data_IF_877163802821
#
_entry.id   IF_877163802821
#
_cell.length_a   1.000
_cell.length_b   1.000
_cell.length_c   1.000
_cell.angle_alpha   90.00
_cell.angle_beta   90.00
_cell.angle_gamma   90.00
#
_symmetry.space_group_name_H-M   'P 1'
#
loop_
_entity.id
_entity.type
_entity.pdbx_description
1 polymer ?
#
# COMPACT_ATOMS: atom_id res chain seq x y z
N UNK A 1 47.32 -13.11 46.45
CA UNK A 1 47.05 -14.41 47.65
C UNK A 1 46.37 -15.01 47.11
N UNK A 2 46.17 -16.13 46.46
CA UNK A 2 46.03 -17.23 46.84
C UNK A 2 44.89 -17.76 47.80
N UNK A 3 44.15 -18.92 47.61
CA UNK A 3 43.97 -20.19 47.55
C UNK A 3 42.99 -20.75 47.18
N UNK A 4 42.31 -21.25 45.94
CA UNK A 4 42.35 -23.06 46.22
C UNK A 4 41.58 -23.46 46.55
N UNK A 5 40.45 -24.32 46.70
CA UNK A 5 40.44 -25.63 46.04
C UNK A 5 38.95 -26.58 45.67
N UNK A 6 39.03 -27.07 44.72
CA UNK A 6 39.17 -28.64 44.18
C UNK A 6 38.44 -29.41 44.63
N UNK A 7 37.77 -30.49 44.17
CA UNK A 7 37.85 -31.79 44.17
C UNK A 7 37.03 -32.50 43.04
N UNK A 8 37.58 -33.13 42.21
CA UNK A 8 37.49 -34.44 41.02
C UNK A 8 36.71 -35.65 41.65
N UNK A 9 36.13 -36.39 40.91
CA UNK A 9 35.98 -38.04 40.75
C UNK A 9 34.83 -38.34 40.00
N UNK A 10 34.93 -38.71 38.71
CA UNK A 10 35.03 -40.40 38.10
C UNK A 10 34.36 -41.19 38.84
N UNK A 11 33.65 -42.17 38.42
CA UNK A 11 33.53 -43.33 37.33
C UNK A 11 32.35 -43.75 36.86
N UNK A 12 32.36 -44.40 35.53
CA UNK A 12 32.06 -45.71 35.20
C UNK A 12 30.97 -46.35 35.84
N UNK A 13 29.69 -47.56 34.46
CA UNK A 13 30.09 -48.22 33.77
C UNK A 13 29.23 -48.60 32.64
N UNK A 14 28.89 -48.93 31.41
CA UNK A 14 28.57 -50.07 30.54
C UNK A 14 27.44 -50.83 31.53
N UNK A 15 26.31 -51.27 29.41
CA UNK A 15 26.49 -52.13 29.44
C UNK A 15 25.31 -52.39 28.42
N UNK A 16 26.51 -53.26 27.76
CA UNK A 16 25.55 -53.62 25.70
C UNK A 16 24.60 -53.96 26.19
N UNK A 17 23.46 -54.14 24.56
CA UNK A 17 23.15 -55.28 24.02
C UNK A 17 22.64 -54.88 22.68
N UNK A 18 23.24 -55.97 22.04
CA UNK A 18 22.93 -55.94 20.67
C UNK A 18 21.58 -56.99 20.32
N UNK A 19 20.64 -56.67 19.00
CA UNK A 19 19.85 -57.83 18.51
C UNK A 19 19.96 -56.97 17.33
N UNK A 20 20.55 -57.76 16.37
CA UNK A 20 20.07 -57.88 15.14
C UNK A 20 18.58 -58.68 14.54
N UNK A 21 17.75 -58.20 13.74
CA UNK A 21 17.31 -58.52 12.81
C UNK A 21 17.56 -58.61 11.52
N UNK A 22 17.90 -59.51 10.48
CA UNK A 22 18.19 -59.44 8.81
C UNK A 22 16.53 -60.08 8.79
N UNK A 23 15.99 -59.33 7.32
CA UNK A 23 15.27 -60.07 6.81
C UNK A 23 15.30 -59.15 5.08
N UNK A 24 15.97 -59.97 4.41
CA UNK A 24 15.82 -59.29 2.70
C UNK A 24 15.21 -60.21 2.26
N UNK A 25 13.99 -59.20 1.43
CA UNK A 25 14.66 -58.53 -0.47
C UNK A 25 13.83 -57.80 -1.00
N UNK A 26 14.20 -57.06 -1.39
CA UNK A 26 13.58 -55.98 -3.06
C UNK A 26 12.12 -56.17 -3.38
N UNK A 27 12.32 -54.76 -3.83
CA UNK A 27 11.91 -54.51 -5.25
C UNK A 27 12.37 -53.31 -5.34
N UNK A 28 12.81 -52.69 -6.19
CA UNK A 28 13.01 -51.42 -6.64
C UNK A 28 11.65 -50.65 -7.65
N UNK A 29 11.51 -49.58 -7.26
CA UNK A 29 10.55 -48.61 -8.72
C UNK A 29 11.42 -46.93 -7.95
N UNK A 30 11.60 -46.35 -8.90
CA UNK A 30 11.73 -45.45 -9.18
C UNK A 30 11.10 -44.35 -8.79
N UNK A 31 11.64 -42.73 -8.01
CA UNK A 31 10.35 -42.13 -7.88
C UNK A 31 10.42 -40.95 -6.75
N UNK A 32 11.61 -40.06 -7.08
CA UNK A 32 11.21 -38.64 -6.45
C UNK A 32 11.09 -38.10 -4.91
N UNK A 33 12.47 -37.74 -4.33
CA UNK A 33 12.24 -36.40 -3.39
C UNK A 33 11.01 -35.62 -3.15
N UNK A 34 10.40 -35.56 -2.12
CA UNK A 34 9.25 -34.86 -1.53
C UNK A 34 9.94 -34.02 -0.02
N UNK A 35 10.28 -32.89 -0.14
CA UNK A 35 10.85 -32.05 0.81
C UNK A 35 10.06 -31.95 2.10
N UNK A 36 10.27 -32.21 3.22
CA UNK A 36 9.98 -31.90 4.46
C UNK A 36 8.96 -30.97 4.63
N UNK A 37 7.91 -31.32 4.95
CA UNK A 37 6.88 -30.06 5.86
C UNK A 37 6.56 -29.81 7.10
N UNK A 38 7.49 -29.16 7.78
CA UNK A 38 7.33 -28.94 9.45
C UNK A 38 5.88 -28.27 9.73
N UNK A 39 5.00 -29.28 10.45
CA UNK A 39 3.95 -28.50 10.26
C UNK A 39 4.30 -28.13 12.10
N UNK A 40 3.89 -26.92 12.19
CA UNK A 40 3.19 -26.97 13.95
C UNK A 40 2.21 -26.47 14.23
N UNK A 41 1.29 -27.92 15.34
CA UNK A 41 -0.18 -27.62 15.56
C UNK A 41 -0.61 -26.49 16.51
N UNK A 42 -1.86 -26.17 16.54
CA UNK A 42 -2.50 -25.70 17.27
C UNK A 42 -3.88 -26.24 16.79
N UNK A 43 -4.35 -26.72 17.68
CA UNK A 43 -5.67 -27.26 17.28
C UNK A 43 -7.01 -25.96 18.15
N UNK A 44 -7.78 -25.63 17.46
CA UNK A 44 -8.84 -25.15 17.93
C UNK A 44 -10.02 -25.20 16.79
N UNK A 45 -10.84 -26.06 17.25
CA UNK A 45 -12.55 -26.00 16.76
C UNK A 45 -12.88 -25.72 14.95
N UNK A 46 -13.61 -26.69 14.59
CA UNK A 46 -14.45 -26.95 13.76
C UNK A 46 -15.36 -26.32 13.52
N UNK A 47 -15.61 -24.79 12.16
CA UNK A 47 -16.48 -24.74 11.23
C UNK A 47 -15.54 -23.42 10.90
N UNK A 48 -15.02 -23.64 9.86
CA UNK A 48 -14.32 -22.58 8.96
C UNK A 48 -14.73 -23.57 7.67
N UNK A 49 -16.00 -22.99 6.98
CA UNK A 49 -15.95 -23.17 5.62
C UNK A 49 -14.84 -22.54 4.24
N UNK A 50 -14.01 -23.58 3.87
CA UNK A 50 -12.85 -22.77 2.97
C UNK A 50 -12.72 -21.29 2.72
N UNK A 51 -12.29 -20.62 3.27
CA UNK A 51 -11.58 -19.53 2.91
C UNK A 51 -10.62 -19.54 2.12
N UNK A 52 -10.60 -19.41 1.06
CA UNK A 52 -9.18 -19.64 -0.03
C UNK A 52 -8.11 -18.73 0.19
N UNK A 53 -7.58 -19.42 0.91
CA UNK A 53 -6.11 -19.15 0.99
C UNK A 53 -5.25 -18.08 -0.16
N UNK A 54 -5.72 -16.61 -0.46
CA UNK A 54 -4.68 -16.29 -1.25
C UNK A 54 -3.31 -16.17 -1.29
N UNK A 55 -2.54 -17.07 -2.02
CA UNK A 55 -1.14 -17.43 -2.36
C UNK A 55 -0.18 -16.04 -2.52
N UNK A 56 0.45 -15.72 -1.58
CA UNK A 56 1.12 -13.97 -1.94
C UNK A 56 2.37 -14.38 -3.08
N UNK A 57 2.04 -13.36 -4.12
CA UNK A 57 3.15 -13.15 -5.13
C UNK A 57 3.95 -11.89 -4.65
N UNK A 58 5.06 -12.48 -5.30
CA UNK A 58 6.24 -10.93 -5.19
C UNK A 58 6.58 -10.48 -6.35
N UNK A 59 6.49 -9.56 -6.56
CA UNK A 59 6.81 -8.28 -7.71
C UNK A 59 8.18 -7.79 -7.46
N UNK A 60 8.64 -8.11 -8.81
CA UNK A 60 10.29 -8.04 -8.92
C UNK A 60 10.32 -6.39 -8.88
N UNK A 61 10.98 -5.58 -7.98
CA UNK A 61 11.65 -3.85 -8.04
C UNK A 61 12.69 -3.55 -9.18
N UNK A 62 12.02 -3.10 -10.29
CA UNK A 62 13.49 -2.70 -10.85
C UNK A 62 12.76 -1.33 -11.18
N UNK A 63 14.24 -0.57 -11.57
CA UNK A 63 14.33 0.56 -12.33
C UNK A 63 14.69 0.63 -13.61
N UNK A 64 14.20 1.19 -15.06
CA UNK A 64 13.81 0.81 -16.20
C UNK A 64 14.62 1.73 -16.73
N UNK A 65 15.66 2.00 -17.84
CA UNK A 65 16.12 2.92 -18.82
C UNK A 65 15.47 2.84 -19.77
N UNK A 66 15.55 4.24 -20.17
CA UNK A 66 14.63 4.40 -21.48
C UNK A 66 14.78 3.33 -23.10
N UNK A 67 16.16 2.57 -23.10
CA UNK A 67 16.16 1.52 -23.69
C UNK A 67 15.38 0.23 -23.55
N UNK A 68 14.60 0.35 -22.36
CA UNK A 68 14.29 -0.93 -21.87
C UNK A 68 14.58 -1.96 -20.54
N UNK A 69 16.00 -1.58 -21.12
CA UNK A 69 17.12 -2.64 -19.74
C UNK A 69 16.41 -2.35 -18.46
N UNK A 70 16.24 -3.28 -17.83
CA UNK A 70 16.40 -3.47 -16.29
C UNK A 70 17.26 -3.29 -15.40
N UNK A 71 17.26 -2.67 -14.30
CA UNK A 71 18.44 -2.82 -13.19
C UNK A 71 17.52 -2.92 -11.99
N UNK A 72 18.59 -3.86 -11.49
CA UNK A 72 17.91 -4.45 -9.82
C UNK A 72 18.09 -3.27 -8.55
N UNK A 73 16.89 -3.02 -8.44
CA UNK A 73 16.59 -2.26 -6.96
C UNK A 73 16.79 -3.13 -5.83
N UNK A 74 17.85 -2.93 -4.54
CA UNK A 74 17.78 -3.58 -3.39
C UNK A 74 17.95 -2.20 -2.50
N UNK A 75 18.14 -2.87 -1.14
CA UNK A 75 18.02 -2.01 -0.32
C UNK A 75 19.54 -2.28 0.66
N UNK A 76 20.17 -1.66 1.04
CA UNK A 76 20.97 -1.72 1.45
C UNK A 76 21.97 -1.20 3.08
N UNK A 77 22.34 -1.74 4.13
CA UNK A 77 22.34 -1.56 5.37
C UNK A 77 23.73 -0.95 5.36
N UNK A 78 24.44 -0.48 6.30
CA UNK A 78 25.58 0.74 6.86
C UNK A 78 26.96 -0.31 5.83
N UNK A 79 27.12 -2.08 6.23
CA UNK A 79 28.03 -2.73 5.99
C UNK A 79 28.16 -2.83 4.77
N UNK A 80 26.91 -2.40 3.82
CA UNK A 80 26.77 -2.97 2.24
C UNK A 80 26.19 -4.47 1.79
N UNK A 81 25.66 -4.51 2.82
CA UNK A 81 24.81 -6.26 2.41
C UNK A 81 23.91 -5.80 1.78
N UNK A 82 23.00 -6.08 0.72
CA UNK A 82 22.22 -5.89 0.32
C UNK A 82 20.90 -7.23 0.51
N UNK A 83 19.75 -6.62 0.41
CA UNK A 83 18.17 -7.20 0.67
C UNK A 83 17.19 -6.83 -0.35
N UNK A 84 16.68 -7.86 -0.11
CA UNK A 84 15.22 -7.95 -1.81
C UNK A 84 14.39 -7.27 -1.25
N UNK A 85 14.10 -6.25 -2.44
CA UNK A 85 13.27 -5.31 -2.74
C UNK A 85 11.81 -5.81 -3.04
N UNK A 86 10.64 -5.76 -2.48
CA UNK A 86 9.81 -6.49 -3.54
C UNK A 86 8.12 -5.63 -3.08
N UNK A 87 7.18 -5.78 -3.84
CA UNK A 87 5.88 -5.04 -4.14
C UNK A 87 4.87 -7.05 -3.67
N UNK A 88 4.21 -6.59 -2.80
CA UNK A 88 3.48 -8.18 -2.36
C UNK A 88 1.81 -8.03 -2.32
N UNK A 89 1.73 -8.45 -3.59
CA UNK A 89 0.36 -9.53 -3.55
C UNK A 89 -0.40 -10.00 -2.74
N UNK A 90 -0.92 -9.66 -1.71
CA UNK A 90 -1.78 -10.85 -0.74
C UNK A 90 -3.33 -10.99 -1.20
N UNK A 91 -3.52 -10.60 -2.39
CA UNK A 91 -5.27 -10.54 -3.13
C UNK A 91 -5.31 -10.99 -4.48
N UNK A 92 -6.60 -10.79 -5.12
CA UNK A 92 -6.68 -11.00 -6.54
C UNK A 92 -6.57 -9.73 -7.23
N UNK A 93 -6.41 -8.66 -6.40
CA UNK A 93 -6.47 -7.17 -6.81
C UNK A 93 -4.93 -7.17 -7.03
N UNK A 94 -4.23 -6.11 -8.39
CA UNK A 94 -2.86 -5.31 -8.13
C UNK A 94 -2.74 -4.03 -7.98
N UNK A 95 -3.93 -3.03 -7.91
CA UNK A 95 -4.06 -1.69 -7.98
C UNK A 95 -3.22 -1.17 -6.88
N UNK A 96 -2.93 -1.64 -5.92
CA UNK A 96 -2.21 -0.59 -4.91
C UNK A 96 -1.59 -1.62 -3.54
N UNK A 97 -0.32 -2.04 -4.15
CA UNK A 97 0.25 -3.05 -3.47
C UNK A 97 1.09 -2.46 -2.23
N UNK A 98 1.69 -3.37 -1.62
CA UNK A 98 2.73 -3.14 -0.19
C UNK A 98 4.49 -3.29 -0.96
N UNK A 99 4.96 -2.02 -0.40
CA UNK A 99 6.51 -2.31 -1.01
C UNK A 99 7.07 -2.67 0.19
N UNK A 100 8.06 -3.73 0.70
CA UNK A 100 8.67 -4.01 1.56
C UNK A 100 9.84 -4.51 1.14
N UNK A 101 10.85 -4.11 1.97
CA UNK A 101 12.43 -5.21 1.98
C UNK A 101 11.99 -6.15 2.92
N UNK A 102 12.89 -7.29 2.75
CA UNK A 102 13.04 -8.93 3.53
C UNK A 102 14.29 -9.34 3.92
N UNK A 103 13.92 -9.16 5.21
CA UNK A 103 15.24 -8.99 6.06
C UNK A 103 14.63 -10.18 7.15
N UNK A 104 15.49 -11.49 7.14
CA UNK A 104 15.53 -12.75 7.64
C UNK A 104 13.84 -13.34 7.90
N UNK A 105 13.09 -13.26 6.40
CA UNK A 105 11.52 -13.77 6.36
C UNK A 105 10.51 -12.32 7.15
N UNK A 106 11.16 -11.38 7.25
CA UNK A 106 10.46 -10.05 8.07
C UNK A 106 10.50 -8.89 7.17
N UNK A 107 9.03 -8.47 6.67
CA UNK A 107 8.95 -8.07 5.55
C UNK A 107 9.04 -5.90 6.30
N UNK A 108 9.79 -5.41 5.96
CA UNK A 108 10.34 -3.72 7.02
C UNK A 108 9.41 -2.76 5.61
N UNK A 109 9.03 -1.85 6.07
CA UNK A 109 7.94 -0.84 5.13
C UNK A 109 9.07 -0.05 4.97
N UNK A 110 8.73 0.20 3.38
CA UNK A 110 9.96 1.29 2.66
C UNK A 110 9.18 2.87 2.80
N UNK A 111 9.69 3.64 2.84
CA UNK A 111 9.16 4.77 3.32
C UNK A 111 10.42 5.85 2.42
N UNK A 112 10.12 7.21 2.46
CA UNK A 112 10.39 8.25 2.17
C UNK A 112 10.12 8.46 3.12
N UNK A 113 11.85 9.36 3.23
CA UNK A 113 11.84 10.12 4.40
C UNK A 113 11.71 11.56 4.26
N UNK A 114 11.36 12.19 5.45
CA UNK A 114 11.65 13.65 5.24
C UNK A 114 13.08 13.93 5.49
N UNK A 115 12.88 15.43 4.25
CA UNK A 115 14.13 15.86 4.17
C UNK A 115 14.40 17.67 3.95
N UNK A 116 15.32 18.42 4.17
CA UNK A 116 15.64 19.40 3.80
C UNK A 116 16.30 19.68 1.95
N UNK A 117 16.82 18.57 1.79
CA UNK A 117 17.07 18.38 0.35
C UNK A 117 15.78 18.32 -0.76
N UNK A 118 16.05 18.73 -1.97
CA UNK A 118 15.02 18.80 -2.54
C UNK A 118 14.60 17.35 -3.30
N UNK A 119 15.82 16.27 -3.43
CA UNK A 119 15.36 14.85 -3.86
C UNK A 119 15.02 14.38 -2.12
N UNK A 120 13.73 13.77 -1.92
CA UNK A 120 13.87 12.65 -0.72
C UNK A 120 14.69 11.62 -0.67
N UNK A 121 15.21 11.20 0.37
CA UNK A 121 16.03 9.83 0.82
C UNK A 121 14.56 8.60 0.59
N UNK A 122 15.20 7.50 -0.04
CA UNK A 122 14.20 6.08 0.44
C UNK A 122 14.46 5.10 1.15
N UNK A 123 13.78 4.72 1.53
CA UNK A 123 14.83 3.45 2.50
C UNK A 123 13.61 2.64 3.52
N UNK A 124 13.73 1.21 3.65
CA UNK A 124 13.42 0.75 4.89
C UNK A 124 14.05 1.06 5.92
N UNK A 125 12.33 0.60 7.33
CA UNK A 125 12.84 1.40 8.46
C UNK A 125 12.67 -0.18 9.31
N UNK A 126 13.25 -0.32 10.09
CA UNK A 126 13.27 -1.48 10.80
C UNK A 126 12.74 -1.10 12.35
N UNK A 127 12.59 -2.42 13.32
CA UNK A 127 11.43 -1.75 14.76
C UNK A 127 12.83 -0.86 15.67
N UNK A 128 13.46 -1.02 15.35
CA UNK A 128 14.42 0.54 15.85
C UNK A 128 14.69 1.50 15.43
N UNK A 129 14.46 2.01 14.53
CA UNK A 129 14.52 3.15 13.49
C UNK A 129 15.73 3.16 12.40
N UNK A 130 16.51 1.93 12.52
CA UNK A 130 17.29 1.61 11.16
C UNK A 130 17.36 1.57 9.83
N UNK A 131 17.58 2.28 9.07
CA UNK A 131 17.55 2.87 7.70
C UNK A 131 18.26 2.41 7.09
N UNK A 132 17.63 1.27 6.22
CA UNK A 132 18.44 0.53 4.78
C UNK A 132 18.04 0.98 3.44
N UNK A 133 18.92 1.86 3.10
CA UNK A 133 18.78 2.92 1.70
C UNK A 133 18.73 2.18 0.60
N UNK A 134 17.51 2.54 -0.22
CA UNK A 134 17.15 1.54 -1.81
C UNK A 134 18.21 2.31 -2.67
N UNK A 135 18.57 1.23 -3.20
CA UNK A 135 19.64 1.74 -4.56
C UNK A 135 19.62 1.11 -5.71
N UNK A 136 19.50 1.36 -6.95
CA UNK A 136 19.54 0.24 -7.97
C UNK A 136 20.76 -0.12 -8.21
N UNK A 137 21.09 -1.04 -8.89
CA UNK A 137 22.62 -1.71 -9.24
C UNK A 137 22.94 -1.56 -10.60
N UNK A 138 23.57 -1.22 -11.24
CA UNK A 138 24.07 -0.97 -12.96
C UNK A 138 24.63 -2.51 -13.25
N UNK A 139 24.87 -3.16 -14.33
CA UNK A 139 25.93 -4.25 -14.86
C UNK A 139 27.56 -4.66 -14.04
N UNK A 140 27.96 -2.87 -13.50
CA UNK A 140 29.23 -2.83 -13.28
C UNK A 140 29.19 -3.31 -12.05
N UNK A 141 28.17 -3.27 -11.12
CA UNK A 141 27.62 -2.77 -9.78
C UNK A 141 27.58 -1.77 -8.86
N UNK A 142 27.79 -0.47 -9.77
CA UNK A 142 27.55 0.59 -9.40
C UNK A 142 26.41 1.04 -8.74
N UNK A 143 25.93 1.31 -7.61
CA UNK A 143 24.77 1.60 -6.80
C UNK A 143 24.19 3.28 -7.34
N UNK A 144 23.32 3.51 -7.89
CA UNK A 144 22.72 4.75 -8.23
C UNK A 144 21.80 4.82 -6.86
N UNK A 145 21.60 6.16 -6.62
CA UNK A 145 20.31 6.81 -5.89
C UNK A 145 19.29 6.64 -6.00
N UNK A 146 18.17 6.04 -5.27
CA UNK A 146 16.92 5.97 -5.85
C UNK A 146 15.80 6.76 -5.01
N UNK A 147 15.35 7.90 -4.91
CA UNK A 147 14.79 9.46 -4.36
C UNK A 147 13.55 9.53 -5.09
N UNK A 148 12.77 10.17 -4.01
CA UNK A 148 11.60 10.67 -4.04
C UNK A 148 11.73 12.25 -4.84
N UNK A 149 11.71 12.21 -6.33
CA UNK A 149 12.21 13.30 -7.27
C UNK A 149 11.47 14.13 -7.60
N UNK A 150 9.92 14.69 -7.59
CA UNK A 150 8.47 15.39 -7.78
C UNK A 150 7.78 15.15 -7.32
N UNK A 151 6.69 16.06 -6.45
CA UNK A 151 5.81 16.18 -6.03
C UNK A 151 4.33 16.41 -7.11
N UNK A 152 3.14 15.77 -7.21
CA UNK A 152 2.04 15.65 -7.62
C UNK A 152 0.64 15.77 -6.83
N UNK A 153 0.39 16.69 -6.16
CA UNK A 153 -0.76 16.81 -5.37
C UNK A 153 -0.53 15.69 -4.05
N UNK A 154 -0.80 14.29 -3.99
CA UNK A 154 -0.29 13.40 -3.14
C UNK A 154 0.37 12.08 -3.68
N UNK A 155 0.93 12.49 -4.92
CA UNK A 155 2.03 11.03 -5.52
C UNK A 155 3.31 12.26 -5.53
N UNK A 156 4.42 11.37 -4.86
CA UNK A 156 5.43 11.93 -4.93
C UNK A 156 6.27 10.62 -6.10
N UNK A 157 6.74 10.98 -7.04
CA UNK A 157 7.42 10.37 -7.95
C UNK A 157 8.82 9.03 -7.55
N UNK A 158 9.22 8.35 -7.65
CA UNK A 158 10.18 7.74 -7.22
C UNK A 158 11.08 7.58 -8.58
N UNK A 159 12.65 7.83 -8.52
CA UNK A 159 13.44 7.52 -9.45
C UNK A 159 14.49 6.82 -9.40
N UNK A 160 15.30 6.28 -10.15
CA UNK A 160 16.56 5.80 -10.06
C UNK A 160 17.52 7.05 -10.74
N UNK A 161 18.48 7.75 -10.30
CA UNK A 161 19.12 9.21 -10.57
C UNK A 161 20.64 8.39 -11.09
N UNK A 162 21.25 8.69 -12.03
CA UNK A 162 22.44 8.71 -12.39
C UNK A 162 23.55 9.60 -12.38
N UNK A 163 24.90 9.60 -12.06
CA UNK A 163 25.63 10.64 -11.83
C UNK A 163 25.39 12.15 -12.66
N UNK A 164 25.30 11.90 -14.29
CA UNK A 164 24.94 12.82 -15.00
C UNK A 164 23.56 13.75 -14.56
N UNK A 165 22.50 12.71 -13.95
CA UNK A 165 21.32 13.76 -13.41
C UNK A 165 20.02 12.89 -14.62
N UNK A 166 20.41 12.15 -14.87
CA UNK A 166 19.29 11.07 -15.55
C UNK A 166 18.59 10.26 -14.77
N UNK A 167 17.23 10.26 -15.19
CA UNK A 167 15.96 9.23 -14.21
C UNK A 167 15.56 8.18 -14.57
N UNK A 168 15.56 7.23 -14.31
CA UNK A 168 14.78 5.90 -14.44
C UNK A 168 13.38 5.47 -13.50
N UNK A 169 12.49 5.00 -14.62
CA UNK A 169 11.26 5.40 -13.45
C UNK A 169 11.88 3.69 -12.87
N UNK A 170 11.17 3.57 -11.61
CA UNK A 170 11.05 2.08 -10.96
C UNK A 170 9.61 1.73 -10.91
N UNK A 171 9.84 0.44 -11.08
CA UNK A 171 8.38 -0.22 -11.50
C UNK A 171 8.68 -1.71 -10.73
N UNK A 172 7.37 -1.83 -10.20
CA UNK A 172 7.08 -3.15 -9.95
C UNK A 172 6.91 -4.07 -10.72
N UNK A 173 7.17 -5.59 -11.37
CA UNK A 173 7.17 -6.22 -12.36
C UNK A 173 6.46 -7.55 -11.70
N UNK A 174 4.90 -7.94 -12.15
CA UNK A 174 4.85 -8.90 -11.38
C UNK A 174 5.31 -10.45 -12.50
N UNK A 175 5.06 -11.63 -11.96
CA UNK A 175 5.68 -12.73 -12.53
C UNK A 175 5.26 -13.18 -14.14
N UNK A 176 4.07 -12.20 -13.75
CA UNK A 176 3.39 -12.60 -15.77
C UNK A 176 3.50 -11.29 -16.43
N UNK A 177 4.40 -10.28 -15.91
CA UNK A 177 4.98 -9.44 -16.66
C UNK A 177 3.85 -7.85 -16.77
N UNK A 178 2.68 -8.13 -15.59
CA UNK A 178 2.39 -6.76 -15.24
C UNK A 178 2.97 -5.97 -14.68
N UNK A 179 2.89 -4.48 -14.73
CA UNK A 179 3.91 -3.28 -14.49
C UNK A 179 3.03 -2.06 -13.42
N UNK A 180 3.38 -1.99 -12.61
CA UNK A 180 2.57 -0.82 -11.44
C UNK A 180 4.11 0.25 -11.31
N UNK A 181 3.72 1.59 -11.05
CA UNK A 181 5.01 2.51 -10.86
C UNK A 181 5.26 2.31 -9.05
N UNK A 182 5.92 2.50 -8.69
CA UNK A 182 6.32 2.63 -7.95
C UNK A 182 6.61 4.19 -7.17
N UNK A 183 5.87 4.27 -6.16
CA UNK A 183 6.02 6.09 -5.91
C UNK A 183 5.48 6.48 -4.44
N UNK A 184 5.78 7.69 -3.73
CA UNK A 184 5.48 7.78 -2.42
C UNK A 184 3.55 8.23 -2.64
N UNK A 185 3.26 7.60 -2.06
CA UNK A 185 1.91 8.25 -1.13
C UNK A 185 1.41 9.55 -0.18
N UNK A 186 0.64 10.02 0.01
CA UNK A 186 0.43 10.88 0.79
C UNK A 186 -1.17 11.14 1.28
N UNK A 187 -1.30 10.74 2.79
CA UNK A 187 -2.48 11.36 3.12
C UNK A 187 -3.38 12.51 3.59
N UNK A 188 -2.13 13.17 4.31
CA UNK A 188 -1.91 14.65 3.99
C UNK A 188 -1.24 15.06 3.22
N UNK A 189 -1.24 16.67 2.80
CA UNK A 189 -0.99 17.46 2.36
C UNK A 189 0.63 18.12 2.71
N UNK A 190 0.46 17.65 4.62
CA UNK A 190 2.08 18.30 4.93
C UNK A 190 3.19 17.63 5.27
N UNK A 191 4.59 18.33 4.66
CA UNK A 191 5.15 17.96 4.23
C UNK A 191 6.20 16.79 5.13
N UNK A 192 5.83 16.70 6.29
CA UNK A 192 5.74 15.37 7.49
C UNK A 192 4.46 15.14 7.60
N UNK A 193 4.78 13.26 6.74
CA UNK A 193 3.44 12.37 6.67
C UNK A 193 2.80 12.36 8.44
N UNK A 194 4.40 11.45 9.08
CA UNK A 194 4.17 11.29 10.79
C UNK A 194 6.01 10.75 10.68
N UNK A 195 5.96 10.29 12.20
CA UNK A 195 6.90 10.07 12.91
C UNK A 195 6.76 8.45 13.37
N UNK A 196 7.96 7.50 12.28
CA UNK A 196 7.99 6.35 12.81
C UNK A 196 9.08 5.95 13.42
N UNK A 197 9.44 5.34 14.58
CA UNK A 197 10.16 4.69 15.17
C UNK A 197 11.50 6.23 15.37
N UNK A 198 11.15 6.93 15.55
CA UNK A 198 12.24 8.60 15.73
C UNK A 198 11.79 9.17 14.39
N UNK A 199 11.96 8.15 12.66
CA UNK A 199 12.00 8.93 11.57
C UNK A 199 11.05 9.69 11.27
N UNK A 200 11.31 10.80 11.06
CA UNK A 200 10.45 11.72 10.15
C UNK A 200 9.79 11.21 8.41
N UNK A 201 8.70 10.57 7.95
CA UNK A 201 8.00 10.60 7.03
C UNK A 201 7.81 11.20 6.23
N UNK A 202 7.91 11.62 4.77
CA UNK A 202 7.82 12.55 4.05
C UNK A 202 6.41 11.68 3.38
N UNK A 203 6.53 10.02 3.03
CA UNK A 203 5.04 9.54 1.90
C UNK A 203 5.80 8.46 2.61
N UNK A 204 4.49 7.68 2.07
CA UNK A 204 4.42 5.36 2.08
C UNK A 204 4.73 5.30 0.70
N UNK A 205 5.89 4.41 0.97
CA UNK A 205 6.17 3.75 -0.64
C UNK A 205 5.02 3.11 -0.93
N UNK A 206 4.41 2.66 -2.16
CA UNK A 206 3.51 1.69 -2.51
C UNK A 206 3.31 1.65 -4.24
N UNK A 207 3.23 0.35 -4.50
CA UNK A 207 3.22 0.17 -5.95
C UNK A 207 1.61 0.42 -6.44
N UNK A 208 1.65 1.22 -8.05
CA UNK A 208 0.29 1.65 -8.05
C UNK A 208 0.20 1.26 -9.77
N UNK A 209 -1.03 1.49 -10.00
CA UNK A 209 -1.03 1.67 -11.49
C UNK A 209 -0.21 2.85 -12.10
N UNK A 210 -0.05 2.98 -13.23
CA UNK A 210 0.52 4.26 -13.87
C UNK A 210 -0.30 5.10 -13.95
N UNK A 211 -0.08 6.22 -13.66
CA UNK A 211 -0.99 7.67 -14.31
C UNK A 211 -0.53 7.51 -15.65
N UNK A 212 -2.41 7.66 -16.53
CA UNK A 212 -2.40 7.61 -18.30
C UNK A 212 -0.94 8.70 -18.38
N UNK A 213 -0.73 9.72 -17.87
CA UNK A 213 0.31 10.88 -18.29
C UNK A 213 1.47 10.86 -17.22
N UNK A 214 1.94 10.28 -16.99
CA UNK A 214 3.09 10.31 -15.75
C UNK A 214 4.25 10.36 -16.63
N UNK A 215 4.15 9.91 -17.95
CA UNK A 215 5.81 10.31 -18.71
C UNK A 215 5.36 11.87 -18.91
N UNK A 216 4.45 12.53 -18.84
CA UNK A 216 4.19 14.24 -19.36
C UNK A 216 4.81 14.99 -17.93
N UNK A 217 5.04 14.07 -16.81
CA UNK A 217 5.39 14.91 -15.63
C UNK A 217 6.68 14.98 -15.57
N UNK A 218 6.97 16.85 -15.90
CA UNK A 218 8.50 17.18 -15.69
C UNK A 218 8.92 17.18 -14.18
N UNK A 219 9.94 16.80 -14.32
CA UNK A 219 10.81 16.43 -13.07
C UNK A 219 11.77 17.84 -12.82
N UNK A 220 11.67 18.75 -11.89
CA UNK A 220 12.49 20.04 -11.50
C UNK A 220 13.82 19.76 -11.83
N UNK A 221 14.51 20.88 -12.20
CA UNK A 221 16.10 20.43 -12.73
C UNK A 221 16.45 20.50 -10.92
N UNK A 222 17.98 19.59 -10.73
CA UNK A 222 18.41 19.67 -9.36
C UNK A 222 18.63 20.65 -8.71
N UNK A 223 18.30 21.39 -7.78
CA UNK A 223 18.90 22.30 -6.78
C UNK A 223 19.35 22.13 -5.62
N UNK A 224 20.20 22.94 -4.95
CA UNK A 224 20.66 22.77 -3.50
C UNK A 224 19.51 22.70 -2.64
N UNK A 225 18.85 23.20 -2.92
CA UNK A 225 17.90 23.52 -1.55
C UNK A 225 16.39 22.81 -2.36
N UNK A 226 15.76 22.23 -1.40
CA UNK A 226 14.11 22.24 -1.60
C UNK A 226 13.28 23.88 -1.20
N UNK A 227 12.77 23.24 -2.42
CA UNK A 227 11.56 24.54 -2.08
C UNK A 227 10.34 24.07 -1.55
N UNK A 228 9.43 24.94 -1.13
CA UNK A 228 8.35 24.54 -0.70
C UNK A 228 7.19 24.12 -2.24
N UNK A 229 6.73 23.14 -1.98
CA UNK A 229 6.19 22.19 -2.84
C UNK A 229 4.70 23.54 -3.43
N UNK A 230 4.48 24.28 -4.22
CA UNK A 230 3.63 24.82 -4.89
C UNK A 230 3.43 24.62 -6.22
N UNK A 231 1.55 23.89 -6.18
CA UNK A 231 1.42 24.08 -7.14
C UNK A 231 0.70 25.00 -7.93
N UNK A 232 0.82 25.42 -9.40
CA UNK A 232 0.15 26.24 -10.04
C UNK A 232 -1.04 25.55 -10.82
N UNK A 233 -1.64 24.51 -10.53
CA UNK A 233 -1.96 23.42 -11.39
C UNK A 233 -3.68 23.92 -11.35
N UNK A 234 -4.35 24.17 -12.50
CA UNK A 234 -5.98 24.51 -11.80
C UNK A 234 -6.31 23.47 -11.64
N UNK A 235 -7.01 23.07 -10.26
CA UNK A 235 -7.79 21.94 -9.77
C UNK A 235 -8.97 21.80 -10.28
N UNK A 236 -8.82 20.46 -11.02
CA UNK A 236 -10.13 19.86 -11.42
C UNK A 236 -11.13 19.29 -10.92
N UNK A 237 -12.49 19.42 -10.51
CA UNK A 237 -13.57 18.14 -9.60
C UNK A 237 -14.37 17.07 -10.50
N UNK A 238 -14.06 16.07 -10.33
CA UNK A 238 -14.73 14.94 -10.72
C UNK A 238 -15.28 14.64 -10.14
N UNK A 239 -16.96 14.08 -10.78
CA UNK A 239 -18.02 13.96 -9.60
C UNK A 239 -18.50 12.69 -9.51
N UNK A 240 -18.44 12.28 -8.25
CA UNK A 240 -18.73 10.57 -8.25
C UNK A 240 -20.00 10.68 -8.20
N UNK A 241 -20.32 9.31 -8.23
CA UNK A 241 -21.39 8.33 -9.26
C UNK A 241 -21.27 7.32 -8.65
N UNK A 242 -22.50 6.70 -8.26
CA UNK A 242 -22.62 5.02 -8.68
C UNK A 242 -23.33 4.60 -10.01
N UNK A 243 -22.95 3.37 -10.48
CA UNK A 243 -23.32 3.09 -11.68
C UNK A 243 -23.91 1.90 -11.88
N UNK A 244 -25.47 2.08 -11.92
CA UNK A 244 -26.55 0.94 -12.53
C UNK A 244 -25.95 -0.31 -13.18
N UNK A 245 -26.67 -1.04 -13.07
CA UNK A 245 -26.86 -2.53 -13.66
C UNK A 245 -26.73 -2.02 -15.41
N UNK A 246 -27.68 -1.00 -15.84
CA UNK A 246 -27.98 -0.47 -16.78
C UNK A 246 -27.29 0.45 -17.13
N UNK A 247 -26.44 1.07 -16.60
CA UNK A 247 -25.01 2.08 -16.98
C UNK A 247 -26.12 3.40 -16.36
N UNK A 248 -26.76 3.60 -16.20
CA UNK A 248 -27.36 5.13 -15.30
C UNK A 248 -26.47 5.44 -14.13
N UNK A 249 -26.54 6.64 -14.08
CA UNK A 249 -25.56 7.01 -13.48
C UNK A 249 -26.52 7.77 -12.06
N UNK A 250 -26.26 7.48 -10.65
CA UNK A 250 -27.27 7.95 -9.47
C UNK A 250 -25.72 8.75 -9.02
N UNK A 251 -26.43 10.15 -8.38
CA UNK A 251 -25.33 11.25 -8.06
C UNK A 251 -25.10 10.49 -6.33
N UNK A 252 -24.14 11.15 -5.63
CA UNK A 252 -23.75 10.45 -4.44
C UNK A 252 -23.86 11.81 -3.82
N UNK A 253 -24.26 11.95 -2.74
CA UNK A 253 -24.00 13.27 -2.05
C UNK A 253 -23.91 12.88 -0.38
N UNK A 254 -23.94 14.07 0.43
CA UNK A 254 -23.46 14.06 1.54
C UNK A 254 -24.52 14.68 2.42
N UNK A 255 -24.91 14.29 3.55
CA UNK A 255 -25.88 14.39 4.49
C UNK A 255 -26.07 15.00 5.51
N UNK A 256 -26.52 16.06 6.41
CA UNK A 256 -26.05 16.19 8.26
C UNK A 256 -27.78 15.65 8.02
N UNK A 257 -27.78 15.55 9.48
CA UNK A 257 -28.89 15.09 10.18
C UNK A 257 -29.96 16.04 10.28
N UNK A 258 -30.38 17.31 9.35
CA UNK A 258 -31.55 17.79 9.00
C UNK A 258 -31.96 17.10 7.38
N UNK A 259 -30.88 16.63 7.00
CA UNK A 259 -31.29 16.14 5.67
C UNK A 259 -31.12 16.87 4.34
N UNK A 260 -30.19 18.39 4.61
CA UNK A 260 -29.88 19.20 3.26
C UNK A 260 -28.67 18.43 3.04
N UNK A 261 -28.61 18.74 2.17
CA UNK A 261 -27.61 17.85 0.74
C UNK A 261 -26.23 18.73 0.48
N UNK A 262 -24.97 17.97 0.19
CA UNK A 262 -23.83 18.44 -0.20
C UNK A 262 -23.51 17.78 -1.13
N UNK A 263 -22.43 18.47 -2.05
CA UNK A 263 -21.31 17.78 -3.12
C UNK A 263 -20.73 16.91 -2.91
N UNK A 264 -20.26 15.86 -3.45
CA UNK A 264 -19.49 14.89 -3.22
C UNK A 264 -18.60 14.91 -4.32
N UNK A 265 -17.16 14.98 -4.14
CA UNK A 265 -16.90 14.61 -5.55
C UNK A 265 -15.40 14.78 -5.25
N UNK A 266 -14.61 13.82 -6.26
CA UNK A 266 -13.02 14.02 -5.90
C UNK A 266 -11.86 15.31 -6.71
N UNK A 267 -11.40 15.60 -6.16
CA UNK A 267 -10.35 16.82 -6.15
C UNK A 267 -9.38 16.02 -6.73
N UNK A 268 -8.69 16.76 -7.90
CA UNK A 268 -7.99 16.65 -9.22
C UNK A 268 -7.18 17.88 -8.61
N UNK A 269 -5.92 17.50 -7.55
CA UNK A 269 -4.68 18.98 -7.34
C UNK A 269 -3.86 19.29 -7.97
N UNK A 270 -3.76 17.77 -9.02
CA UNK A 270 -1.90 18.02 -10.14
C UNK A 270 -2.37 17.33 -11.51
N UNK A 271 -1.26 17.36 -12.45
CA UNK A 271 -1.54 16.23 -13.87
C UNK A 271 -1.82 15.13 -13.19
N UNK A 272 -0.83 14.40 -12.08
CA UNK A 272 -1.35 12.66 -11.53
C UNK A 272 -2.62 13.15 -11.05
N UNK A 273 -3.07 11.94 -11.76
CA UNK A 273 -4.67 11.28 -11.19
C UNK A 273 -4.75 10.09 -10.96
N UNK A 274 -3.65 9.58 -10.74
CA UNK A 274 -3.51 7.96 -10.27
C UNK A 274 -4.10 8.09 -8.51
N UNK A 275 -4.14 8.84 -7.96
CA UNK A 275 -4.53 8.75 -6.28
C UNK A 275 -4.89 10.34 -5.83
N UNK A 276 -6.25 10.28 -5.98
CA UNK A 276 -6.79 11.54 -5.74
C UNK A 276 -7.96 11.46 -4.27
N UNK A 277 -7.74 12.75 -3.68
CA UNK A 277 -9.05 12.85 -2.49
C UNK A 277 -10.09 12.80 -2.84
N UNK A 278 -11.16 12.24 -2.54
CA UNK A 278 -12.67 12.56 -2.37
C UNK A 278 -13.13 12.87 -0.60
N UNK A 279 -13.75 14.03 -1.31
CA UNK A 279 -13.93 15.36 0.17
C UNK A 279 -15.77 15.61 -0.32
N UNK A 280 -16.46 16.11 0.85
CA UNK A 280 -17.46 16.47 0.37
C UNK A 280 -17.29 18.20 0.58
N UNK A 281 -18.13 19.10 0.44
CA UNK A 281 -17.80 20.56 0.06
C UNK A 281 -19.15 20.94 0.80
N UNK A 282 -19.39 21.33 1.90
CA UNK A 282 -20.41 21.83 3.10
C UNK A 282 -20.10 22.70 3.73
N UNK A 283 -21.13 23.69 3.21
CA UNK A 283 -21.02 25.32 3.59
C UNK A 283 -19.62 25.95 3.16
N UNK A 284 -18.80 26.04 2.12
CA UNK A 284 -17.59 26.59 1.97
C UNK A 284 -16.43 25.56 2.14
N UNK A 285 -16.64 24.50 3.15
CA UNK A 285 -15.66 23.61 3.76
C UNK A 285 -15.54 22.50 3.51
N UNK A 286 -14.19 22.27 2.66
CA UNK A 286 -13.98 20.07 2.34
C UNK A 286 -13.47 19.51 3.21
N UNK A 287 -14.89 18.58 4.01
CA UNK A 287 -14.54 17.82 4.80
C UNK A 287 -13.99 16.42 4.27
N UNK A 288 -13.16 15.57 4.67
CA UNK A 288 -12.64 14.40 4.13
C UNK A 288 -13.86 12.94 4.26
N UNK A 289 -13.83 12.61 3.71
CA UNK A 289 -14.66 11.11 3.19
C UNK A 289 -13.67 9.99 3.61
N UNK A 290 -14.33 9.09 4.47
CA UNK A 290 -13.59 7.95 5.38
C UNK A 290 -14.45 7.00 5.34
N UNK A 291 -13.88 5.66 5.44
CA UNK A 291 -14.85 4.82 5.85
C UNK A 291 -14.17 4.39 6.99
N UNK A 292 -15.28 4.47 7.97
CA UNK A 292 -15.06 4.11 9.69
C UNK A 292 -15.12 3.16 10.53
N UNK A 293 -14.53 2.31 11.34
CA UNK A 293 -14.70 1.73 12.05
C UNK A 293 -15.94 0.78 12.04
N UNK A 294 -16.02 -0.29 12.02
CA UNK A 294 -17.63 -0.04 12.28
C UNK A 294 -18.06 -2.04 12.73
N UNK A 295 -18.86 -2.44 13.27
CA UNK A 295 -18.97 -4.12 13.38
C UNK A 295 -20.06 -4.29 12.77
N UNK A 296 -20.74 -3.18 11.88
CA UNK A 296 -21.98 -3.94 10.82
C UNK A 296 -21.33 -4.37 9.46
N UNK A 297 -22.43 -5.64 9.15
CA UNK A 297 -21.68 -6.13 7.90
C UNK A 297 -20.91 -5.20 6.86
N UNK A 298 -21.54 -4.35 6.70
CA UNK A 298 -21.02 -3.38 5.29
C UNK A 298 -20.55 -2.23 6.44
N UNK A 299 -19.02 -1.74 6.22
CA UNK A 299 -18.69 -0.48 7.26
C UNK A 299 -19.04 1.01 6.34
N UNK A 300 -18.86 1.66 7.21
CA UNK A 300 -20.15 3.24 6.55
C UNK A 300 -19.17 3.72 6.06
N UNK A 301 -19.30 4.16 5.11
CA UNK A 301 -18.68 5.11 4.21
C UNK A 301 -19.34 6.97 4.20
N UNK A 302 -18.65 8.10 5.20
CA UNK A 302 -18.93 9.03 5.94
C UNK A 302 -17.91 10.36 5.71
N UNK A 303 -18.89 11.68 5.54
CA UNK A 303 -17.88 12.71 5.50
C UNK A 303 -17.69 13.39 6.98
N UNK A 304 -16.30 13.70 7.19
CA UNK A 304 -15.93 14.27 8.98
C UNK A 304 -15.96 15.53 8.74
N UNK A 305 -16.52 16.35 9.49
CA UNK A 305 -16.67 17.48 10.15
C UNK A 305 -15.22 18.17 10.87
N UNK A 306 -15.36 19.35 11.17
CA UNK A 306 -14.07 20.54 11.63
C UNK A 306 -14.20 19.99 12.80
N UNK A 307 -15.79 19.61 13.61
CA UNK A 307 -16.21 19.49 14.93
C UNK A 307 -15.99 18.36 15.30
N UNK A 308 -16.21 17.38 13.82
CA UNK A 308 -16.60 15.45 14.46
C UNK A 308 -17.72 15.16 14.05
N UNK A 309 -18.66 15.90 13.77
CA UNK A 309 -19.87 16.05 13.42
C UNK A 309 -19.81 14.85 11.96
N UNK A 310 -20.66 13.99 11.85
CA UNK A 310 -20.69 12.85 10.57
C UNK A 310 -21.90 13.44 9.70
N UNK A 311 -21.28 13.09 8.53
CA UNK A 311 -22.30 13.57 7.00
C UNK A 311 -22.83 11.79 6.62
N UNK A 312 -23.79 11.66 5.97
CA UNK A 312 -23.91 10.68 5.45
C UNK A 312 -23.54 10.45 3.88
N UNK A 313 -23.19 9.60 3.31
CA UNK A 313 -23.03 9.18 2.09
C UNK A 313 -24.02 8.43 1.63
N UNK A 314 -24.77 8.72 0.52
CA UNK A 314 -25.69 8.17 0.17
C UNK A 314 -25.82 8.79 -1.36
N UNK A 315 -26.13 7.16 -2.28
CA UNK A 315 -26.72 7.75 -3.77
C UNK A 315 -27.69 7.93 -3.56
N UNK A 316 -28.40 8.71 -5.11
CA UNK A 316 -29.70 9.32 -4.87
C UNK A 316 -30.34 8.65 -6.41
N UNK A 317 -31.50 8.02 -6.25
CA UNK A 317 -32.27 7.73 -7.52
C UNK A 317 -32.85 9.03 -7.81
N UNK A 318 -33.28 8.94 -9.26
CA UNK A 318 -34.33 9.93 -9.67
C UNK A 318 -35.30 10.23 -8.58
N UNK A 319 -36.19 9.14 -7.96
CA UNK A 319 -37.25 9.84 -7.03
C UNK A 319 -36.63 10.21 -5.88
N UNK A 320 -35.30 10.44 -5.87
CA UNK A 320 -34.82 10.77 -4.43
C UNK A 320 -34.85 10.20 -3.40
N UNK A 321 -35.11 8.66 -3.58
CA UNK A 321 -34.59 7.68 -2.49
C UNK A 321 -32.79 7.96 -2.08
N UNK A 322 -32.43 7.35 -1.36
CA UNK A 322 -31.27 7.47 -0.48
C UNK A 322 -30.96 5.72 -0.36
N UNK A 323 -29.56 5.79 -1.27
CA UNK A 323 -28.77 4.33 -1.44
C UNK A 323 -27.82 4.33 -0.36
N UNK A 324 -27.40 3.32 0.51
CA UNK A 324 -26.31 3.68 1.08
C UNK A 324 -25.10 3.17 0.06
N UNK A 325 -23.84 4.16 0.73
CA UNK A 325 -22.88 4.09 0.14
C UNK A 325 -21.69 3.29 1.30
N UNK A 326 -21.26 1.96 0.98
CA UNK A 326 -20.47 1.09 2.02
C UNK A 326 -19.34 0.79 1.36
N UNK A 327 -18.44 0.38 2.00
CA UNK A 327 -17.41 -0.61 2.23
C UNK A 327 -18.19 -2.15 2.28
N UNK A 328 -17.25 -2.74 1.50
CA UNK A 328 -18.23 -4.46 1.29
C UNK A 328 -17.36 -5.67 1.73
N UNK A 329 -16.39 -5.21 0.93
CA UNK A 329 -15.23 -5.76 0.81
C UNK A 329 -13.83 -5.64 0.86
N UNK A 330 -12.84 -6.54 1.67
CA UNK A 330 -11.60 -6.18 1.57
C UNK A 330 -10.87 -6.94 0.64
N UNK A 331 -9.91 -6.39 -0.19
CA UNK A 331 -9.30 -7.26 -1.38
C UNK A 331 -7.90 -6.74 -1.02
N UNK A 332 -7.33 -7.24 -0.01
CA UNK A 332 -5.05 -6.77 0.44
C UNK A 332 -5.46 -5.38 1.05
N UNK A 333 -4.84 -4.00 0.26
CA UNK A 333 -4.87 -2.83 0.73
C UNK A 333 -6.03 -2.36 0.86
N UNK A 334 -7.04 -2.82 -0.30
CA UNK A 334 -8.49 -2.27 -1.00
C UNK A 334 -9.70 -2.60 -0.44
N UNK A 335 -10.11 -1.93 0.08
CA UNK A 335 -11.67 -1.78 0.32
C UNK A 335 -12.14 -1.04 -0.92
N UNK A 336 -13.43 -2.41 -1.43
CA UNK A 336 -14.35 -2.67 -2.22
C UNK A 336 -15.62 -1.19 -1.53
N UNK A 337 -15.89 -0.29 -2.74
CA UNK A 337 -16.63 0.34 -2.25
C UNK A 337 -18.17 0.39 -3.19
N UNK A 338 -19.40 0.90 -2.67
CA UNK A 338 -20.56 0.25 -3.33
C UNK A 338 -21.91 0.89 -2.93
N UNK A 339 -22.80 1.30 -3.37
CA UNK A 339 -23.77 1.80 -3.24
C UNK A 339 -24.79 0.38 -3.39
N UNK A 340 -25.56 0.62 -2.45
CA UNK A 340 -26.67 -0.73 -1.83
C UNK A 340 -28.08 -0.55 -2.79
N UNK A 341 -28.35 -0.88 -3.21
CA UNK A 341 -30.13 -0.82 -3.35
C UNK A 341 -30.93 -1.71 -2.38
N UNK A 342 -32.16 -1.46 -3.02
CA UNK A 342 -33.23 -1.65 -2.40
C UNK A 342 -33.68 -3.31 -2.22
N UNK A 343 -32.71 -3.91 -3.43
CA UNK A 343 -32.72 -5.54 -3.30
C UNK A 343 -31.73 -6.23 -3.36
N UNK A 344 -30.56 -5.08 -2.09
CA UNK A 344 -29.27 -5.59 -1.85
C UNK A 344 -28.47 -5.64 -2.71
N UNK A 345 -28.70 -5.21 -3.76
CA UNK A 345 -27.47 -5.36 -4.90
C UNK A 345 -26.31 -4.24 -5.09
N UNK A 346 -25.35 -4.44 -5.46
CA UNK A 346 -24.10 -4.10 -5.38
C UNK A 346 -24.04 -3.05 -6.77
N UNK A 347 -24.29 -1.88 -6.68
CA UNK A 347 -23.69 -0.58 -7.26
C UNK A 347 -22.47 -0.25 -7.46
N UNK A 348 -21.50 -0.11 -8.57
CA UNK A 348 -20.34 0.43 -8.97
C UNK A 348 -19.66 2.04 -8.82
N UNK A 349 -19.69 2.43 -7.72
CA UNK A 349 -18.86 3.51 -7.23
C UNK A 349 -17.86 4.17 -8.02
N UNK A 350 -17.62 5.64 -8.89
CA UNK A 350 -16.72 5.98 -9.89
C UNK A 350 -16.67 7.21 -9.66
N UNK A 351 -15.77 7.65 -9.69
CA UNK A 351 -15.38 9.06 -10.54
C UNK A 351 -15.20 9.68 -11.70
N UNK A 352 -15.98 10.13 -12.15
CA UNK A 352 -15.77 10.78 -13.81
C UNK A 352 -15.45 12.39 -13.31
N UNK A 353 -14.40 12.42 -14.94
CA UNK A 353 -13.45 13.80 -14.70
C UNK A 353 -15.04 14.40 -15.80
N UNK A 354 -14.61 15.62 -16.34
CA UNK A 354 -15.01 16.69 -17.52
C UNK A 354 -14.81 15.89 -18.60
N UNK A 355 -13.27 15.43 -19.00
CA UNK A 355 -13.21 14.70 -20.41
C UNK A 355 -13.59 13.34 -20.26
N UNK A 356 -14.58 12.46 -19.31
CA UNK A 356 -14.91 11.36 -19.89
C UNK A 356 -13.60 10.42 -18.92
N UNK A 357 -13.09 10.55 -18.49
CA UNK A 357 -11.50 9.82 -17.97
C UNK A 357 -12.50 8.87 -16.67
N UNK A 358 -12.37 7.91 -16.05
CA UNK A 358 -12.81 7.26 -15.01
C UNK A 358 -11.85 6.74 -14.01
N UNK A 359 -12.06 6.61 -13.04
CA UNK A 359 -11.50 6.22 -11.84
C UNK A 359 -12.47 5.12 -10.99
N UNK A 360 -11.64 4.06 -10.23
CA UNK A 360 -12.49 3.60 -9.49
C UNK A 360 -12.53 4.24 -7.90
N UNK A 361 -13.50 4.40 -7.20
CA UNK A 361 -14.02 4.64 -5.49
C UNK A 361 -13.68 3.23 -4.76
N UNK A 362 -12.69 4.05 -4.01
CA UNK A 362 -12.14 2.81 -3.26
C UNK A 362 -11.26 3.34 -1.62
N UNK A 363 -11.55 2.10 -0.86
CA UNK A 363 -11.11 2.74 0.51
C UNK A 363 -9.79 2.25 0.55
N UNK A 364 -8.62 2.81 0.94
CA UNK A 364 -7.62 2.75 0.97
C UNK A 364 -6.56 2.27 2.35
N UNK A 365 -6.46 0.99 2.66
CA UNK A 365 -5.54 0.61 3.53
C UNK A 365 -3.99 1.28 3.41
N UNK A 366 -3.37 2.04 4.50
CA UNK A 366 -2.20 2.65 4.11
C UNK A 366 -1.45 1.32 5.13
N UNK A 367 -1.76 0.94 6.48
CA UNK A 367 -1.33 -0.08 6.91
C UNK A 367 -2.49 -1.23 7.80
N UNK A 368 -2.01 -2.20 7.90
CA UNK A 368 -2.78 -3.29 8.36
C UNK A 368 -3.72 -3.45 9.06
N UNK A 369 -3.22 -2.25 10.22
CA UNK A 369 -4.39 -2.33 11.35
C UNK A 369 -5.61 -2.08 11.35
N UNK A 370 -6.49 -2.13 12.47
CA UNK A 370 -8.05 -1.98 11.55
C UNK A 370 -8.05 -0.59 11.59
N UNK A 371 -7.99 0.53 12.82
CA UNK A 371 -7.97 2.00 12.80
C UNK A 371 -6.72 2.35 12.57
N UNK A 372 -6.98 2.90 10.90
CA UNK A 372 -6.09 3.79 10.08
C UNK A 372 -5.15 4.83 11.50
N UNK A 373 -6.39 5.72 11.58
CA UNK A 373 -6.19 6.83 12.80
C UNK A 373 -7.19 7.43 13.22
N UNK A 374 -7.60 8.14 14.12
CA UNK A 374 -8.49 8.99 14.50
C UNK A 374 -8.59 10.20 14.03
N UNK A 375 -9.79 11.03 13.23
CA UNK A 375 -10.25 11.88 13.09
C UNK A 375 -11.16 12.39 13.64
N UNK A 376 -10.88 13.62 14.26
CA UNK A 376 -11.78 14.47 15.08
C UNK A 376 -12.87 13.48 16.25
N UNK A 377 -12.08 12.37 16.96
CA UNK A 377 -12.73 12.07 17.28
C UNK A 377 -12.57 10.26 16.94
N UNK A 378 -13.04 10.34 15.37
CA UNK A 378 -14.03 9.18 14.71
C UNK A 378 -12.94 8.27 14.36
N UNK A 379 -12.82 6.79 14.77
CA UNK A 379 -12.03 6.15 14.62
C UNK A 379 -11.62 5.42 13.01
N UNK A 380 -11.39 5.65 11.73
CA UNK A 380 -11.10 6.09 10.21
C UNK A 380 -10.52 4.08 9.96
N UNK A 381 -11.07 3.30 9.66
CA UNK A 381 -10.98 2.00 9.21
C UNK A 381 -9.99 2.26 7.71
N UNK A 382 -10.28 3.22 7.00
CA UNK A 382 -9.55 2.94 5.79
C UNK A 382 -10.01 4.43 4.69
N UNK A 383 -9.29 5.19 4.20
CA UNK A 383 -9.23 6.34 2.96
C UNK A 383 -9.95 6.45 2.04
N UNK A 384 -11.08 7.15 1.84
CA UNK A 384 -11.80 6.86 0.97
C UNK A 384 -11.20 7.65 -0.12
N UNK A 385 -10.84 6.98 -1.28
CA UNK A 385 -9.89 7.87 -2.39
C UNK A 385 -10.67 6.92 -3.89
N UNK A 386 -10.44 8.33 -5.05
CA UNK A 386 -10.44 7.86 -6.31
C UNK A 386 -9.02 7.46 -6.77
N UNK A 387 -9.12 6.07 -7.29
CA UNK A 387 -7.63 5.36 -7.50
C UNK A 387 -8.18 5.15 -9.31
N UNK A 388 -6.81 4.41 -10.58
CA UNK A 388 -6.68 3.89 -11.42
C UNK A 388 -7.32 2.89 -11.62
#
# INVERSE_FOLDING_TARGET
MKISTHSFIKTTCYSFFILAFLFVFTSCNNGTSKANKIKTELEDTEDAEDAETFSTIYWNVKAIQPDGKSLDVKAFDDQGKAYELKAIQNSDQDNFLDVKVIIDGKNLPVKMLESKNQFVPVAAINQDGDKYYIKAITPEGKKLDVKGVARFGYVVLMKAITKDGKYYGVKAISPDGKLNDIKGVKINYQDREMSLKGVGIHAHVKAMHPAVNEDDLKIPAKAKKKKIYKSDFKRIIWNIKAVTTNGENLDIKAFDADGNKFDVKATQDSKDHSFMNIKAFVDGVELPVKILQSTDAYAPVKAIGTDGTIYDIKALTKDNLRLDVKGVSRSGNIINVKAINENGEFLAVKAFAPDGKLNNVKGIKIFQREIELRVKGNPVYAHLKAIN
#
